data_IF_494467413182
#
_entry.id   IF_494467413182
#
_cell.length_a   1.000
_cell.length_b   1.000
_cell.length_c   1.000
_cell.angle_alpha   90.00
_cell.angle_beta   90.00
_cell.angle_gamma   90.00
#
_symmetry.space_group_name_H-M   'P 1'
#
loop_
_entity.id
_entity.type
_entity.pdbx_description
1 polymer ?
#
# COMPACT_ATOMS: atom_id res chain seq x y z
N UNK A 1 18.97 13.77 6.12
CA UNK A 1 19.79 12.96 5.38
C UNK A 1 20.18 11.73 6.16
N UNK A 2 21.21 11.73 7.15
CA UNK A 2 21.92 11.25 7.94
C UNK A 2 20.94 10.09 9.12
N UNK A 3 19.83 10.86 9.40
CA UNK A 3 18.82 10.35 9.93
C UNK A 3 17.97 8.94 9.29
N UNK A 4 17.77 9.63 8.06
CA UNK A 4 16.84 8.47 7.09
C UNK A 4 18.02 7.26 7.02
N UNK A 5 19.07 7.43 6.72
CA UNK A 5 20.04 6.64 6.66
C UNK A 5 20.14 5.46 7.76
N UNK A 6 20.11 6.13 8.79
CA UNK A 6 19.76 5.63 10.12
C UNK A 6 19.40 4.78 10.75
N UNK A 7 17.78 4.96 9.72
CA UNK A 7 16.24 4.24 10.01
C UNK A 7 16.85 3.07 9.10
N UNK A 8 17.36 3.98 7.63
CA UNK A 8 17.53 2.43 6.65
C UNK A 8 18.12 1.22 6.78
N UNK A 9 19.23 1.75 7.80
CA UNK A 9 20.23 0.47 8.29
C UNK A 9 19.59 -0.07 9.44
N UNK A 10 18.64 0.30 10.00
CA UNK A 10 17.88 -0.56 11.48
C UNK A 10 16.91 -1.65 10.44
N UNK A 11 16.36 -0.94 9.22
CA UNK A 11 15.31 -1.88 8.49
C UNK A 11 15.78 -3.10 7.58
N UNK A 12 17.38 -2.93 7.14
CA UNK A 12 18.38 -3.71 6.63
C UNK A 12 18.89 -4.56 7.33
N UNK A 13 18.90 -4.91 8.86
CA UNK A 13 19.43 -5.35 9.59
C UNK A 13 18.04 -6.58 10.34
N UNK A 14 16.57 -6.20 9.77
CA UNK A 14 15.63 -6.92 10.00
C UNK A 14 15.68 -8.31 8.96
N UNK A 15 16.00 -9.43 9.51
CA UNK A 15 15.82 -10.45 8.56
C UNK A 15 14.65 -11.08 8.27
N UNK A 16 13.04 -11.06 9.17
CA UNK A 16 12.21 -11.02 8.36
C UNK A 16 11.80 -10.48 7.56
N UNK A 17 11.93 -8.93 7.32
CA UNK A 17 11.62 -8.25 6.17
C UNK A 17 12.46 -8.76 4.62
N UNK A 18 13.89 -9.34 4.69
CA UNK A 18 14.39 -10.39 3.78
C UNK A 18 13.33 -11.61 3.38
N UNK A 19 12.65 -11.87 4.12
CA UNK A 19 12.19 -13.09 4.07
C UNK A 19 11.27 -12.62 3.25
N UNK A 20 10.50 -11.72 3.76
CA UNK A 20 9.17 -10.88 2.98
C UNK A 20 9.23 -10.56 1.26
N UNK A 21 10.99 -10.21 1.54
CA UNK A 21 11.16 -9.52 -0.11
C UNK A 21 11.18 -10.95 -0.83
N UNK A 22 12.39 -12.05 -0.51
CA UNK A 22 12.43 -13.42 -1.07
C UNK A 22 10.89 -14.22 -1.62
N UNK A 23 9.66 -13.97 -0.61
CA UNK A 23 8.43 -14.78 -0.90
C UNK A 23 7.88 -14.00 -1.53
N UNK A 24 7.63 -12.57 -1.76
CA UNK A 24 6.85 -11.63 -2.17
C UNK A 24 7.51 -11.88 -3.56
N UNK A 25 8.92 -11.81 -4.01
CA UNK A 25 9.35 -12.26 -5.44
C UNK A 25 8.91 -13.71 -5.88
N UNK A 26 9.43 -14.44 -5.38
CA UNK A 26 8.45 -16.08 -5.70
C UNK A 26 7.21 -15.94 -6.38
N UNK A 27 6.32 -15.41 -5.09
CA UNK A 27 4.95 -15.19 -5.69
C UNK A 27 4.09 -14.41 -6.65
N UNK A 28 5.42 -13.25 -6.69
CA UNK A 28 5.04 -12.50 -8.32
C UNK A 28 5.53 -13.02 -9.26
N UNK A 29 6.85 -14.27 -9.54
CA UNK A 29 7.19 -14.68 -10.34
C UNK A 29 6.27 -16.04 -10.78
N UNK A 30 5.74 -16.40 -9.87
CA UNK A 30 4.43 -17.59 -9.83
C UNK A 30 3.36 -17.47 -11.12
N UNK A 31 3.06 -15.91 -10.68
CA UNK A 31 1.72 -14.85 -10.97
C UNK A 31 2.03 -14.68 -12.09
N UNK A 32 3.05 -14.32 -12.45
CA UNK A 32 3.48 -14.08 -14.15
C UNK A 32 3.15 -15.27 -15.01
N UNK A 33 3.59 -16.42 -14.72
CA UNK A 33 4.04 -17.89 -15.22
C UNK A 33 2.31 -18.47 -15.20
N UNK A 34 1.59 -18.01 -14.39
CA UNK A 34 0.12 -18.92 -14.72
C UNK A 34 -0.55 -17.50 -16.00
N UNK A 35 0.01 -16.40 -15.72
CA UNK A 35 -1.15 -16.29 -17.31
C UNK A 35 -0.44 -16.25 -18.86
N UNK A 36 -1.98 -17.27 -18.97
CA UNK A 36 -1.05 -18.11 -20.78
C UNK A 36 -1.81 -16.69 -21.53
N UNK A 37 -0.64 -15.94 -22.07
CA UNK A 37 -0.67 -14.71 -22.75
C UNK A 37 -1.85 -14.79 -23.75
N UNK A 38 -2.85 -14.62 -23.37
CA UNK A 38 -3.93 -14.87 -23.86
C UNK A 38 -4.47 -13.16 -24.12
N UNK A 39 -5.44 -13.05 -25.70
CA UNK A 39 -5.85 -12.07 -26.30
C UNK A 39 -6.09 -10.27 -26.23
N UNK A 40 -5.68 -10.70 -24.61
CA UNK A 40 -5.86 -9.02 -24.07
C UNK A 40 -4.68 -8.70 -22.98
N UNK A 41 -3.40 -8.98 -23.66
CA UNK A 41 -2.15 -8.44 -22.50
C UNK A 41 -2.09 -7.53 -21.72
N UNK A 42 -2.72 -6.45 -22.05
CA UNK A 42 -2.88 -5.37 -21.26
C UNK A 42 -3.87 -5.86 -19.45
N UNK A 43 -4.72 -6.46 -20.38
CA UNK A 43 -5.92 -6.64 -18.41
C UNK A 43 -4.85 -7.75 -17.86
N UNK A 44 -4.20 -8.37 -18.67
CA UNK A 44 -3.20 -9.18 -17.47
C UNK A 44 -2.64 -8.44 -16.50
N UNK A 45 -1.85 -7.14 -17.28
CA UNK A 45 -0.57 -6.45 -16.11
C UNK A 45 -1.54 -5.23 -15.19
N UNK A 46 -2.85 -5.30 -15.61
CA UNK A 46 -3.70 -4.31 -15.15
C UNK A 46 -4.53 -5.11 -14.00
N UNK A 47 -4.46 -6.40 -14.09
CA UNK A 47 -4.90 -7.28 -13.10
C UNK A 47 -4.07 -7.82 -12.11
N UNK A 48 -2.86 -8.09 -12.53
CA UNK A 48 -1.79 -8.56 -11.42
C UNK A 48 -1.54 -7.51 -10.92
N UNK A 49 -1.76 -6.09 -10.91
CA UNK A 49 -1.24 -4.31 -10.69
C UNK A 49 -2.06 -4.87 -8.89
N UNK A 50 -3.76 -5.00 -9.50
CA UNK A 50 -4.50 -5.04 -8.66
C UNK A 50 -4.82 -6.52 -7.44
N UNK A 51 -4.91 -7.51 -8.23
CA UNK A 51 -4.76 -8.82 -7.22
C UNK A 51 -3.12 -9.31 -6.33
N UNK A 52 -1.95 -9.29 -7.42
CA UNK A 52 -1.27 -9.69 -6.74
C UNK A 52 -0.62 -8.70 -6.06
N UNK A 53 -0.47 -7.38 -7.02
CA UNK A 53 0.70 -5.92 -6.37
C UNK A 53 -0.12 -5.47 -5.20
N UNK A 54 -1.42 -5.57 -5.09
CA UNK A 54 -1.84 -5.11 -3.93
C UNK A 54 -1.92 -5.89 -2.60
N UNK A 55 -1.91 -6.92 -2.56
CA UNK A 55 -1.60 -7.95 -1.68
C UNK A 55 0.15 -8.14 -1.38
N UNK A 56 1.36 -7.95 -2.49
CA UNK A 56 2.22 -8.14 -1.68
C UNK A 56 2.79 -6.53 -1.61
N UNK A 57 2.33 -5.50 -1.83
CA UNK A 57 2.06 -4.43 -1.40
C UNK A 57 2.14 -4.49 0.08
N UNK A 58 0.72 -4.82 0.52
CA UNK A 58 0.38 -4.75 2.18
C UNK A 58 1.23 -5.90 2.47
N UNK A 59 1.04 -6.44 2.09
CA UNK A 59 2.20 -7.44 3.06
C UNK A 59 3.51 -7.69 2.79
N UNK A 60 4.33 -6.60 2.70
CA UNK A 60 5.62 -5.89 2.14
C UNK A 60 5.23 -4.70 3.31
N UNK A 61 4.94 -4.07 3.24
CA UNK A 61 3.94 -2.96 4.37
C UNK A 61 4.21 -3.54 5.47
N UNK A 62 3.16 -4.35 5.51
CA UNK A 62 2.52 -4.72 7.40
C UNK A 62 4.31 -5.22 7.67
N UNK A 63 5.13 -6.28 7.18
CA UNK A 63 6.02 -6.99 7.77
C UNK A 63 7.25 -6.16 8.00
N UNK A 64 7.12 -5.32 7.33
CA UNK A 64 8.65 -4.22 6.95
C UNK A 64 8.80 -3.19 7.69
N UNK A 65 7.43 -2.87 7.48
CA UNK A 65 7.01 -0.89 8.93
C UNK A 65 7.52 -1.16 10.05
N UNK A 66 6.23 -2.34 10.87
CA UNK A 66 6.47 -2.36 12.29
C UNK A 66 8.06 -2.15 13.00
N UNK A 67 8.97 -2.47 12.91
CA UNK A 67 10.10 -2.34 13.40
C UNK A 67 10.47 -0.99 13.35
N UNK A 68 10.46 -0.25 12.34
CA UNK A 68 10.55 1.37 12.58
C UNK A 68 10.15 1.63 13.65
N UNK A 69 9.19 1.57 14.48
CA UNK A 69 8.67 2.22 15.39
C UNK A 69 8.72 1.55 16.82
N UNK A 70 8.57 0.06 16.75
CA UNK A 70 8.92 -1.06 17.81
C UNK A 70 10.57 -1.21 18.21
N UNK A 71 11.68 -1.13 17.51
CA UNK A 71 12.86 -1.20 17.48
C UNK A 71 13.24 -0.96 18.81
N UNK A 72 12.80 0.56 18.59
CA UNK A 72 13.32 1.34 19.86
C UNK A 72 12.79 1.06 21.29
N UNK A 73 11.31 0.73 21.38
CA UNK A 73 10.86 0.06 22.29
C UNK A 73 11.11 -1.09 22.71
N UNK A 74 11.26 -2.25 21.78
CA UNK A 74 11.96 -3.48 22.31
C UNK A 74 13.58 -3.33 22.57
N UNK A 75 14.41 -2.30 22.39
CA UNK A 75 15.49 -2.04 22.95
C UNK A 75 15.87 -1.67 24.01
N UNK A 76 14.46 -0.76 24.67
CA UNK A 76 14.69 0.19 26.02
C UNK A 76 15.20 1.52 25.20
N UNK A 77 15.97 1.82 24.07
CA UNK A 77 16.48 2.90 23.70
C UNK A 77 15.58 3.99 23.49
N UNK A 78 14.08 3.86 23.54
CA UNK A 78 13.11 5.07 23.37
C UNK A 78 13.34 6.47 24.33
N UNK A 79 13.78 5.80 25.71
CA UNK A 79 13.88 6.87 26.05
C UNK A 79 15.12 8.15 26.53
N UNK A 80 16.30 7.17 25.54
CA UNK A 80 17.22 8.32 24.87
C UNK A 80 16.84 9.31 24.06
N UNK A 81 15.98 8.60 23.25
CA UNK A 81 15.38 9.69 21.98
C UNK A 81 14.80 10.74 22.29
N UNK A 82 14.21 10.80 23.40
CA UNK A 82 12.80 11.53 23.79
C UNK A 82 13.63 12.72 24.71
N UNK A 83 14.69 12.06 25.49
CA UNK A 83 15.28 13.04 26.13
C UNK A 83 16.22 14.23 25.53
N UNK A 84 16.25 14.12 24.43
CA UNK A 84 16.94 14.97 23.67
C UNK A 84 16.21 16.24 22.85
N UNK A 85 16.28 17.64 23.14
CA UNK A 85 15.38 18.69 22.90
C UNK A 85 14.87 18.53 21.07
N UNK A 86 15.65 17.82 20.53
CA UNK A 86 15.20 18.13 19.00
C UNK A 86 15.39 16.85 18.31
N UNK A 87 15.45 16.02 19.12
CA UNK A 87 15.69 14.02 18.75
C UNK A 87 14.11 13.44 18.49
N UNK A 88 12.87 13.98 19.03
CA UNK A 88 11.71 13.82 18.75
C UNK A 88 11.50 14.11 17.61
N UNK A 89 11.77 15.44 17.26
CA UNK A 89 10.88 15.84 15.97
C UNK A 89 11.64 15.41 14.75
N UNK A 90 13.22 15.44 14.82
CA UNK A 90 14.12 15.26 13.84
C UNK A 90 13.99 13.62 13.51
N UNK A 91 13.40 12.82 14.73
CA UNK A 91 13.43 11.29 14.51
C UNK A 91 11.96 10.64 13.58
N UNK A 92 10.63 11.37 14.18
CA UNK A 92 9.52 11.32 13.54
C UNK A 92 9.52 11.60 12.08
N UNK A 93 10.56 13.02 11.76
CA UNK A 93 10.55 13.19 10.14
C UNK A 93 11.00 12.15 9.45
N UNK A 94 12.39 11.82 9.73
CA UNK A 94 13.55 10.84 9.49
C UNK A 94 12.21 9.33 9.36
N UNK A 95 11.59 8.72 10.14
CA UNK A 95 10.67 7.61 10.16
C UNK A 95 9.49 7.65 9.12
N UNK A 96 8.80 9.22 9.21
CA UNK A 96 7.96 9.53 7.86
C UNK A 96 8.13 9.79 6.41
N UNK A 97 9.42 10.20 6.71
CA UNK A 97 10.52 10.17 5.18
C UNK A 97 10.70 8.68 4.66
N UNK A 98 11.42 8.15 5.70
CA UNK A 98 12.17 6.88 5.15
C UNK A 98 10.55 5.91 5.00
N UNK A 99 9.52 6.09 5.29
CA UNK A 99 8.15 5.67 5.04
C UNK A 99 7.92 5.49 3.88
N UNK A 100 7.82 6.93 3.06
CA UNK A 100 7.46 7.67 1.84
C UNK A 100 8.23 6.96 1.30
N UNK A 101 9.41 6.97 1.26
CA UNK A 101 10.56 6.45 0.28
C UNK A 101 10.67 4.66 0.11
N UNK A 102 10.29 3.78 1.24
CA UNK A 102 10.06 2.59 1.29
C UNK A 102 8.77 2.54 1.03
N UNK A 103 7.45 3.01 0.39
CA UNK A 103 6.34 2.81 -0.24
C UNK A 103 6.84 3.13 -1.75
N UNK A 104 7.45 3.97 -1.99
CA UNK A 104 7.38 4.10 -3.20
C UNK A 104 8.46 3.34 -4.08
N UNK A 105 9.57 2.75 -3.35
CA UNK A 105 10.85 1.66 -3.60
C UNK A 105 9.45 0.54 -3.93
N UNK A 106 8.36 -0.24 -2.71
CA UNK A 106 7.99 -1.52 -3.23
C UNK A 106 6.90 -1.22 -3.99
N UNK A 107 6.37 0.01 -4.78
CA UNK A 107 5.07 -0.09 -5.45
C UNK A 107 6.43 -0.03 -6.84
N UNK A 108 7.26 1.13 -6.89
CA UNK A 108 8.47 0.86 -7.85
C UNK A 108 8.26 -0.51 -8.38
N UNK A 109 9.52 -1.15 -7.98
CA UNK A 109 9.62 -2.27 -8.01
C UNK A 109 8.53 -3.33 -8.35
N UNK A 110 7.26 -3.43 -7.76
CA UNK A 110 6.07 -4.22 -8.09
C UNK A 110 5.63 -3.72 -9.20
N UNK A 111 5.76 -2.45 -9.34
CA UNK A 111 5.49 -1.72 -11.15
C UNK A 111 6.13 -2.16 -12.31
N UNK A 112 7.53 -1.72 -11.90
CA UNK A 112 8.45 -2.32 -12.96
C UNK A 112 8.89 -3.50 -13.40
N UNK A 113 8.72 -4.09 -12.20
CA UNK A 113 8.98 -5.96 -12.64
C UNK A 113 7.66 -6.57 -13.27
N UNK A 114 6.27 -6.09 -12.87
CA UNK A 114 5.27 -6.33 -13.93
C UNK A 114 5.35 -5.67 -14.94
N UNK A 115 5.26 -4.58 -15.12
CA UNK A 115 5.54 -3.89 -16.40
C UNK A 115 6.22 -4.57 -17.61
N UNK A 116 7.74 -4.85 -17.25
CA UNK A 116 8.89 -5.64 -17.81
C UNK A 116 8.75 -6.89 -18.22
N UNK A 117 8.34 -7.09 -17.37
CA UNK A 117 8.23 -8.92 -17.30
C UNK A 117 6.89 -9.17 -18.64
N UNK A 118 5.59 -8.70 -18.07
CA UNK A 118 4.97 -8.53 -19.03
C UNK A 118 5.04 -8.14 -20.59
N UNK A 119 5.67 -7.40 -20.64
CA UNK A 119 5.91 -6.61 -22.03
C UNK A 119 7.01 -7.16 -22.88
N UNK A 120 8.39 -8.30 -21.86
CA UNK A 120 9.41 -8.89 -22.43
C UNK A 120 8.63 -10.21 -23.04
N UNK A 121 7.27 -10.87 -22.36
CA UNK A 121 6.84 -11.78 -23.05
C UNK A 121 6.00 -11.25 -23.63
N UNK A 122 5.36 -10.88 -23.82
CA UNK A 122 3.99 -10.66 -24.52
C UNK A 122 4.32 -9.48 -25.57
N UNK A 123 5.04 -8.45 -25.28
CA UNK A 123 5.35 -7.13 -25.94
C UNK A 123 4.26 -5.94 -25.39
N UNK A 124 4.55 -4.80 -26.42
CA UNK A 124 4.33 -3.50 -25.74
C UNK A 124 3.51 -2.98 -26.43
N UNK A 125 2.55 -3.99 -27.66
CA UNK A 125 2.16 -3.95 -28.78
C UNK A 125 0.64 -3.14 -28.04
N UNK A 126 -0.30 -2.16 -28.31
CA UNK A 126 -1.43 -1.31 -28.08
C UNK A 126 -1.57 -0.60 -26.60
N UNK A 127 -0.49 -0.12 -26.28
CA UNK A 127 0.06 0.20 -24.92
C UNK A 127 -0.79 1.80 -25.27
N UNK A 128 -0.51 2.65 -26.59
CA UNK A 128 -1.75 3.65 -26.75
C UNK A 128 -2.66 3.69 -26.97
N UNK A 129 -3.15 2.18 -27.08
CA UNK A 129 -5.09 2.16 -27.15
C UNK A 129 -5.84 2.57 -26.26
N UNK A 130 -6.51 2.46 -26.63
CA UNK A 130 -7.87 2.94 -25.71
C UNK A 130 -8.51 1.99 -24.49
N UNK A 131 -8.50 1.96 -23.54
CA UNK A 131 -8.58 1.28 -22.10
C UNK A 131 -10.06 0.67 -22.53
N UNK A 132 -11.02 1.50 -23.13
CA UNK A 132 -12.64 1.21 -23.34
C UNK A 132 -12.24 0.57 -24.75
N UNK A 133 -11.69 0.04 -25.72
CA UNK A 133 -11.39 -0.83 -26.40
C UNK A 133 -11.36 -2.49 -26.21
N UNK A 134 -10.65 -2.69 -24.87
CA UNK A 134 -10.99 -3.77 -24.08
C UNK A 134 -12.52 -4.32 -23.87
N UNK A 135 -12.86 -5.27 -24.29
CA UNK A 135 -14.18 -5.89 -23.64
C UNK A 135 -14.46 -6.11 -22.21
N UNK A 136 -13.74 -6.15 -21.31
CA UNK A 136 -13.47 -6.20 -20.08
C UNK A 136 -13.86 -5.25 -18.98
N UNK A 137 -13.06 -3.59 -19.93
CA UNK A 137 -13.65 -2.48 -18.96
C UNK A 137 -14.56 -1.39 -19.78
N UNK A 138 -15.15 -2.16 -20.76
CA UNK A 138 -16.89 -1.70 -21.39
C UNK A 138 -17.81 -1.43 -20.41
N UNK A 139 -17.78 -1.88 -19.38
CA UNK A 139 -19.11 -1.80 -18.71
C UNK A 139 -18.71 -0.70 -17.69
N UNK A 140 -17.58 -0.61 -17.55
CA UNK A 140 -16.99 0.39 -16.45
C UNK A 140 -16.58 2.00 -16.84
N UNK A 141 -17.61 2.83 -16.56
CA UNK A 141 -17.30 4.17 -16.67
C UNK A 141 -15.94 4.98 -15.93
N UNK A 142 -14.50 4.23 -17.17
CA UNK A 142 -13.51 5.51 -17.03
C UNK A 142 -13.50 6.22 -17.53
N UNK A 143 -12.62 7.09 -17.06
CA UNK A 143 -12.12 8.37 -18.12
C UNK A 143 -11.61 7.96 -19.24
N UNK A 144 -11.70 9.04 -20.22
CA UNK A 144 -10.69 8.15 -21.70
C UNK A 144 -9.46 8.25 -21.62
N UNK A 145 -8.77 7.72 -21.56
CA UNK A 145 -7.25 7.37 -21.16
C UNK A 145 -6.75 5.63 -22.07
N UNK A 146 -5.30 6.12 -22.20
CA UNK A 146 -4.47 5.05 -22.97
C UNK A 146 -4.53 3.78 -22.07
N UNK A 147 -4.18 2.32 -22.27
CA UNK A 147 -3.30 1.52 -21.33
C UNK A 147 -2.23 1.98 -20.83
N UNK A 148 -1.34 2.07 -21.00
CA UNK A 148 -0.87 2.78 -20.58
C UNK A 148 -0.53 3.77 -19.44
N UNK A 149 -1.39 4.75 -19.85
CA UNK A 149 -1.94 6.11 -18.71
C UNK A 149 -2.90 5.02 -17.51
N UNK A 150 -3.87 4.28 -17.44
CA UNK A 150 -4.60 3.67 -16.70
C UNK A 150 -3.64 3.14 -15.88
N UNK A 151 -2.72 2.09 -16.56
CA UNK A 151 -1.70 1.57 -15.72
C UNK A 151 -0.69 2.36 -14.60
N UNK A 152 -0.42 3.75 -15.18
CA UNK A 152 0.28 4.58 -14.36
C UNK A 152 -0.22 4.94 -13.06
N UNK A 153 -1.94 5.02 -13.80
CA UNK A 153 -3.06 5.63 -12.65
C UNK A 153 -3.15 4.61 -12.00
N UNK A 154 -3.40 3.31 -12.04
CA UNK A 154 -3.28 2.50 -11.52
C UNK A 154 -2.02 2.20 -10.16
N UNK A 155 -0.87 2.39 -10.36
CA UNK A 155 0.48 2.63 -9.81
C UNK A 155 0.02 4.09 -8.92
N UNK A 156 -0.02 5.18 -9.08
CA UNK A 156 -0.54 6.41 -8.12
C UNK A 156 -1.27 5.98 -6.95
N UNK A 157 -2.47 5.26 -7.50
CA UNK A 157 -3.25 4.49 -6.48
C UNK A 157 -3.03 3.71 -5.46
N UNK A 158 -2.07 2.54 -6.13
CA UNK A 158 -1.54 1.55 -5.32
C UNK A 158 -0.40 2.47 -3.92
N UNK A 159 0.36 3.54 -4.76
CA UNK A 159 1.25 3.93 -4.07
C UNK A 159 0.13 5.03 -3.13
N UNK A 160 -0.57 5.45 -3.24
CA UNK A 160 -1.29 6.51 -2.44
C UNK A 160 -1.87 5.33 -0.76
N UNK A 161 -2.45 4.33 -1.77
CA UNK A 161 -2.91 3.39 -0.78
C UNK A 161 -2.17 2.47 0.32
N UNK A 162 -0.77 2.18 -0.08
CA UNK A 162 0.35 2.09 0.21
C UNK A 162 0.47 3.09 1.37
N UNK A 163 1.08 4.13 1.73
CA UNK A 163 1.34 5.30 2.52
C UNK A 163 0.03 5.46 3.24
N UNK A 164 -1.33 5.35 3.16
CA UNK A 164 -2.32 5.29 3.79
C UNK A 164 -2.56 4.07 4.96
N UNK A 165 -2.41 2.78 4.30
CA UNK A 165 -1.56 1.70 5.06
C UNK A 165 -0.86 1.69 5.67
N UNK A 166 0.35 2.12 5.29
CA UNK A 166 1.57 2.73 6.06
C UNK A 166 1.27 3.43 7.87
N UNK A 167 0.84 4.90 6.85
CA UNK A 167 0.22 5.05 8.42
C UNK A 167 -0.80 4.67 9.33
N UNK A 168 -1.65 3.06 8.75
CA UNK A 168 -2.23 2.57 9.75
C UNK A 168 -1.46 1.81 11.02
N UNK A 169 -0.33 1.33 9.72
CA UNK A 169 0.66 -0.09 10.27
C UNK A 169 1.61 1.07 11.27
N UNK A 170 1.99 1.80 11.09
CA UNK A 170 2.65 2.80 12.16
C UNK A 170 2.36 3.18 13.12
N UNK A 171 1.23 3.75 13.30
CA UNK A 171 0.11 3.82 14.59
C UNK A 171 -0.59 2.79 15.49
N UNK A 172 -0.47 1.99 14.90
CA UNK A 172 -0.85 0.34 15.30
C UNK A 172 0.35 -0.26 15.81
N UNK A 173 1.69 0.22 15.38
CA UNK A 173 3.26 -0.15 16.01
C UNK A 173 3.14 0.33 17.32
N UNK A 174 2.70 2.10 16.90
CA UNK A 174 2.96 2.87 17.83
C UNK A 174 2.11 2.52 19.67
N UNK A 175 1.25 1.78 19.14
CA UNK A 175 0.12 1.26 20.34
C UNK A 175 0.20 0.27 20.58
N UNK A 176 0.82 -1.21 19.96
CA UNK A 176 1.08 -2.09 20.39
C UNK A 176 2.92 -2.68 21.07
N UNK A 177 3.32 -1.88 20.39
CA UNK A 177 5.00 -1.49 20.75
C UNK A 177 5.72 -2.79 20.72
N UNK A 178 5.04 -3.29 19.63
CA UNK A 178 5.95 -4.88 19.53
C UNK A 178 5.81 -5.28 18.35
N UNK A 179 6.46 -6.03 17.81
CA UNK A 179 6.47 -6.01 16.16
C UNK A 179 5.45 -7.28 15.94
N UNK A 180 5.61 -8.24 16.63
CA UNK A 180 4.56 -9.51 16.19
C UNK A 180 3.56 -9.17 15.92
N UNK A 181 2.88 -8.53 17.13
CA UNK A 181 1.61 -8.15 17.41
C UNK A 181 0.71 -7.11 16.46
N UNK A 182 2.08 -6.15 15.72
CA UNK A 182 1.70 -5.42 14.75
C UNK A 182 1.25 -5.61 13.57
N UNK A 183 1.80 -6.63 13.45
CA UNK A 183 1.75 -7.96 11.89
C UNK A 183 0.54 -8.39 11.92
N UNK A 184 0.36 -9.01 13.08
CA UNK A 184 -0.53 -9.81 13.26
C UNK A 184 -1.84 -9.25 13.17
N UNK A 185 -1.99 -7.61 13.78
CA UNK A 185 -3.21 -6.93 13.47
C UNK A 185 -3.17 -6.45 12.45
N UNK A 186 -2.45 -6.02 11.55
CA UNK A 186 -2.62 -5.55 10.67
C UNK A 186 -2.92 -6.07 9.21
N UNK A 187 -1.88 -7.39 9.21
CA UNK A 187 -2.40 -8.49 8.62
C UNK A 187 -3.86 -9.22 8.58
N UNK A 188 -3.85 -9.04 9.82
CA UNK A 188 -5.43 -9.63 10.13
C UNK A 188 -6.60 -8.04 9.43
N UNK A 189 -6.41 -7.26 9.87
CA UNK A 189 -7.34 -6.42 9.11
C UNK A 189 -7.11 -5.86 7.58
N UNK A 190 -6.12 -6.47 7.02
CA UNK A 190 -6.13 -6.74 5.51
C UNK A 190 -6.80 -7.72 5.10
N UNK A 191 -6.17 -8.77 5.67
CA UNK A 191 -7.06 -10.06 5.42
C UNK A 191 -9.11 -9.71 5.26
N UNK A 192 -9.33 -9.18 6.58
CA UNK A 192 -10.74 -9.35 6.31
C UNK A 192 -10.81 -8.06 4.88
N UNK A 193 -10.29 -7.18 4.61
CA UNK A 193 -10.77 -5.91 3.49
C UNK A 193 -10.57 -7.11 2.59
N UNK A 194 -9.21 -7.80 2.07
CA UNK A 194 -9.34 -8.61 1.30
C UNK A 194 -10.53 -10.02 1.16
N UNK A 195 -10.75 -10.11 1.99
CA UNK A 195 -11.80 -11.04 2.64
C UNK A 195 -13.63 -10.60 1.87
N UNK A 196 -13.50 -9.43 2.14
CA UNK A 196 -14.89 -8.63 2.05
C UNK A 196 -15.16 -8.22 0.26
N UNK A 197 -13.58 -7.96 -0.48
CA UNK A 197 -13.27 -7.76 -1.96
C UNK A 197 -14.24 -8.79 -2.16
N UNK A 198 -13.30 -10.26 -2.41
CA UNK A 198 -13.60 -11.21 -3.15
C UNK A 198 -14.72 -12.03 -2.68
N UNK A 199 -14.79 -12.25 -1.34
CA UNK A 199 -16.46 -13.16 -0.77
C UNK A 199 -17.92 -12.68 -1.37
N UNK A 200 -17.54 -11.24 -1.91
CA UNK A 200 -18.66 -10.37 -1.42
C UNK A 200 -19.84 -10.27 -0.36
N UNK A 201 -20.65 -9.91 -0.50
CA UNK A 201 -21.42 -9.96 0.92
C UNK A 201 -21.74 -11.10 1.73
N UNK A 202 -20.45 -11.61 2.21
CA UNK A 202 -20.67 -12.52 3.60
C UNK A 202 -21.56 -12.14 4.51
N UNK A 203 -21.38 -10.55 5.39
CA UNK A 203 -21.78 -10.21 6.06
C UNK A 203 -23.18 -9.44 5.65
N UNK A 204 -24.13 -9.17 6.47
CA UNK A 204 -25.51 -8.81 6.17
C UNK A 204 -25.68 -8.00 7.80
N UNK A 205 -26.58 -6.86 7.02
CA UNK A 205 -27.16 -6.09 7.63
C UNK A 205 -26.06 -4.53 7.95
N UNK A 206 -26.32 -4.44 9.48
CA UNK A 206 -25.13 -3.34 10.25
C UNK A 206 -23.31 -3.98 9.69
N UNK A 207 -23.40 -4.46 10.04
CA UNK A 207 -22.24 -5.40 10.19
C UNK A 207 -21.41 -5.31 8.49
N UNK A 208 -22.40 -5.49 7.38
CA UNK A 208 -22.04 -5.18 5.91
C UNK A 208 -22.08 -3.96 5.67
N UNK A 209 -23.08 -2.66 6.20
CA UNK A 209 -22.76 -1.51 6.12
C UNK A 209 -21.44 -0.99 6.62
N UNK A 210 -21.07 -1.07 8.00
CA UNK A 210 -20.03 -0.57 8.56
C UNK A 210 -18.32 -1.37 7.95
N UNK A 211 -18.58 -2.74 7.54
CA UNK A 211 -17.36 -2.90 6.54
C UNK A 211 -17.17 -2.50 5.96
N UNK A 212 -18.13 -2.15 4.76
CA UNK A 212 -18.42 -1.38 3.27
C UNK A 212 -17.56 -0.30 3.18
N UNK A 213 -18.21 0.47 4.85
CA UNK A 213 -17.90 1.98 4.31
C UNK A 213 -16.38 1.49 4.56
N UNK A 214 -15.75 1.08 5.71
CA UNK A 214 -14.05 1.16 6.21
C UNK A 214 -13.62 0.53 4.93
N UNK A 215 -13.99 -0.43 4.54
CA UNK A 215 -13.37 -1.15 2.94
C UNK A 215 -13.34 0.10 1.63
N UNK A 216 -14.64 0.80 1.49
CA UNK A 216 -14.33 1.64 0.45
C UNK A 216 -14.01 3.02 0.34
N UNK A 217 -14.04 3.56 1.89
CA UNK A 217 -12.71 4.47 2.14
C UNK A 217 -11.70 4.94 2.86
N UNK A 218 -11.52 3.43 3.44
CA UNK A 218 -10.18 2.84 4.00
C UNK A 218 -9.12 2.81 2.97
N UNK A 219 -7.79 2.29 3.75
CA UNK A 219 -6.98 1.83 3.13
C UNK A 219 -7.17 0.32 1.74
N UNK A 220 -8.02 -0.53 2.14
CA UNK A 220 -8.55 -1.25 1.63
C UNK A 220 -9.44 -1.24 0.04
N UNK A 221 -9.62 -0.39 0.16
CA UNK A 221 -10.42 0.66 -1.26
C UNK A 221 -9.32 1.24 -1.86
N UNK A 222 -8.45 1.86 -1.49
CA UNK A 222 -7.27 2.22 -2.33
C UNK A 222 -6.33 0.82 -2.72
N UNK A 223 -6.08 0.06 -2.00
CA UNK A 223 -4.92 -1.13 -2.46
C UNK A 223 -5.86 -1.88 -3.38
N UNK A 224 -6.88 -2.32 -3.01
CA UNK A 224 -7.88 -3.18 -3.67
C UNK A 224 -8.02 -3.14 -4.53
N UNK A 225 -9.12 -1.69 -4.63
CA UNK A 225 -9.44 -1.18 -6.11
C UNK A 225 -9.26 -0.25 -6.56
N UNK A 226 -7.76 -0.51 -6.72
CA UNK A 226 -6.81 0.17 -7.56
C UNK A 226 -7.22 0.47 -9.12
N UNK A 227 -8.00 -0.63 -9.57
CA UNK A 227 -8.57 -0.89 -11.19
C UNK A 227 -10.17 -0.20 -11.06
N UNK A 228 -11.08 -0.41 -10.15
CA UNK A 228 -12.46 -0.84 -10.46
C UNK A 228 -13.02 0.38 -9.96
N UNK A 229 -13.02 0.83 -8.43
CA UNK A 229 -13.96 2.08 -7.99
C UNK A 229 -12.75 2.72 -7.20
N UNK A 230 -12.41 4.29 -7.22
CA UNK A 230 -11.19 4.71 -6.91
C UNK A 230 -11.48 5.63 -5.47
N UNK A 231 -11.61 4.69 -4.99
CA UNK A 231 -12.41 5.03 -3.53
C UNK A 231 -14.10 5.51 -2.94
N UNK A 232 -14.62 4.96 -4.19
CA UNK A 232 -15.66 5.04 -4.11
C UNK A 232 -16.54 6.17 -4.80
N UNK A 233 -15.45 6.29 -6.02
CA UNK A 233 -16.30 7.50 -7.13
C UNK A 233 -15.56 6.93 -8.33
N UNK A 234 -16.66 6.86 -9.17
CA UNK A 234 -16.38 6.18 -10.52
C UNK A 234 -16.75 7.10 -11.28
N UNK A 235 -15.78 7.27 -12.61
CA UNK A 235 -16.47 7.18 -13.99
C UNK A 235 -15.84 9.06 -14.84
N UNK A 236 -15.42 9.77 -14.13
CA UNK A 236 -14.99 10.99 -13.97
C UNK A 236 -13.70 11.25 -13.80
N UNK A 237 -12.58 12.17 -14.58
CA UNK A 237 -11.39 12.80 -13.91
C UNK A 237 -12.03 13.48 -12.86
N UNK A 238 -13.12 14.24 -12.43
CA UNK A 238 -13.31 15.00 -11.01
C UNK A 238 -13.16 13.92 -9.94
N UNK A 239 -14.19 12.39 -10.14
CA UNK A 239 -14.16 12.07 -8.89
C UNK A 239 -12.28 11.18 -8.38
N UNK A 240 -11.46 11.04 -9.98
CA UNK A 240 -10.19 10.53 -9.57
C UNK A 240 -9.64 11.21 -8.57
N UNK A 241 -9.67 12.94 -9.04
CA UNK A 241 -8.90 13.84 -7.92
C UNK A 241 -9.55 14.37 -6.73
N UNK A 242 -11.18 13.84 -6.80
CA UNK A 242 -11.61 13.93 -5.01
C UNK A 242 -10.83 12.97 -4.40
N UNK A 243 -10.98 11.50 -4.67
CA UNK A 243 -10.57 10.36 -4.36
C UNK A 243 -9.07 10.57 -3.98
N UNK A 244 -7.67 11.12 -5.19
CA UNK A 244 -6.39 11.62 -4.74
C UNK A 244 -6.60 12.34 -2.90
N UNK A 245 -7.40 13.28 -3.77
CA UNK A 245 -7.34 14.56 -2.44
C UNK A 245 -8.05 13.38 -1.41
N UNK A 246 -8.58 13.42 -1.62
CA UNK A 246 -9.39 12.25 -0.09
C UNK A 246 -8.18 11.65 0.64
N UNK A 247 -7.45 10.26 -0.31
CA UNK A 247 -6.56 10.01 0.45
C UNK A 247 -4.80 10.45 0.78
N UNK A 248 -4.65 11.22 0.32
CA UNK A 248 -3.64 12.64 0.76
C UNK A 248 -4.39 13.01 2.32
N UNK A 249 -5.73 13.56 2.64
CA UNK A 249 -5.78 14.16 3.73
C UNK A 249 -6.28 12.96 4.83
N UNK A 250 -6.32 11.12 4.64
CA UNK A 250 -6.68 10.54 5.64
C UNK A 250 -5.39 10.05 6.24
N UNK A 251 -4.17 10.32 4.73
CA UNK A 251 -2.91 9.82 5.11
C UNK A 251 -2.26 10.85 5.66
N UNK A 252 -2.59 12.24 5.66
CA UNK A 252 -1.87 13.19 6.28
C UNK A 252 -2.62 13.39 7.78
N UNK A 253 -3.75 12.67 7.99
CA UNK A 253 -4.32 12.50 9.55
C UNK A 253 -3.76 11.83 10.29
N UNK A 254 -3.25 10.58 9.59
CA UNK A 254 -2.75 9.32 10.27
C UNK A 254 -1.29 9.93 10.65
N UNK A 255 -0.44 10.34 9.63
CA UNK A 255 0.79 10.89 10.04
C UNK A 255 1.05 11.80 11.29
N UNK A 256 -0.37 13.20 11.12
CA UNK A 256 -0.32 14.12 12.34
C UNK A 256 -0.90 12.72 13.53
N UNK A 257 -1.36 11.94 13.71
CA UNK A 257 -2.20 11.31 14.87
C UNK A 257 -0.66 10.53 15.44
N UNK A 258 -0.16 10.07 14.64
CA UNK A 258 1.50 9.32 15.00
C UNK A 258 1.74 10.27 15.82
N UNK A 259 2.14 11.61 15.18
CA UNK A 259 3.09 12.47 15.70
C UNK A 259 2.02 12.95 17.18
N UNK A 260 1.21 12.89 17.38
CA UNK A 260 0.63 13.27 18.83
C UNK A 260 0.76 11.98 19.42
N UNK A 261 0.63 10.93 19.19
CA UNK A 261 0.53 9.89 20.15
C UNK A 261 2.25 9.72 20.48
N UNK A 262 3.39 10.11 19.41
CA UNK A 262 4.69 9.99 20.08
C UNK A 262 4.78 11.34 20.72
N UNK A 263 4.60 12.32 20.52
CA UNK A 263 4.71 13.65 21.34
C UNK A 263 4.52 13.39 23.00
N UNK A 264 3.07 12.67 23.23
CA UNK A 264 2.51 12.34 24.39
C UNK A 264 3.17 11.60 25.38
N UNK A 265 3.78 10.73 24.54
CA UNK A 265 5.16 10.05 25.02
C UNK A 265 6.65 10.41 25.52
N UNK A 266 6.73 11.51 24.76
CA UNK A 266 7.78 12.37 25.68
C UNK A 266 8.11 13.18 26.35
N UNK A 267 6.24 13.12 27.11
CA UNK A 267 6.28 14.10 28.09
C UNK A 267 5.71 13.27 29.21
N UNK A 268 5.97 12.18 29.43
CA UNK A 268 5.56 11.37 30.64
C UNK A 268 6.93 10.50 31.03
#
# INVERSE_FOLDING_TARGET
>A
MWAVLGEAKKHRAFREAWVAYILGGIFLLISLYQNDGGLYKWIIVQQNIHTCGATLTAFLIAVGLPRLICYEGERGTDSLIRTSDSGCFHTWKAKVLFTIIYCAAVVFFIGTFSLLANGSLFGFEGALSKVEECLYYRAENLPPMSNISYCILQYVFLFLGALYFAGFVLITAAITKRTALTIFVCGATYLVCLVYEYAGHIFSGVADSVIGFFHRYGFGGYLLHSSYSWGGFAGSWDDVWKSILLVIVMTNLEFYGLWLIWRRRATK
#
